data_IF_805716892705
#
_entry.id   IF_805716892705
#
_cell.length_a   1.000
_cell.length_b   1.000
_cell.length_c   1.000
_cell.angle_alpha   90.00
_cell.angle_beta   90.00
_cell.angle_gamma   90.00
#
_symmetry.space_group_name_H-M   'P 1'
#
loop_
_entity.id
_entity.type
_entity.pdbx_description
1 polymer ?
#
# COMPACT_ATOMS: atom_id res chain seq x y z
N UNK A 1 -28.68 13.95 32.20
CA UNK A 1 -28.09 14.47 30.98
C UNK A 1 -27.57 13.19 30.11
N UNK A 2 -27.89 12.94 29.28
CA UNK A 2 -27.41 11.83 28.24
C UNK A 2 -26.39 12.74 27.45
N UNK A 3 -24.61 12.81 27.68
CA UNK A 3 -24.39 13.24 26.24
C UNK A 3 -23.86 12.68 25.58
N UNK A 4 -25.16 12.96 24.16
CA UNK A 4 -24.71 12.50 23.12
C UNK A 4 -23.13 12.38 22.66
N UNK A 5 -22.68 11.13 22.66
CA UNK A 5 -21.54 10.84 22.17
C UNK A 5 -21.01 11.43 20.84
N UNK A 6 -20.73 12.66 20.83
CA UNK A 6 -20.49 13.01 19.57
C UNK A 6 -19.22 11.95 18.68
N UNK A 7 -19.43 11.53 17.59
CA UNK A 7 -19.10 10.74 16.63
C UNK A 7 -17.73 11.52 16.58
N UNK A 8 -16.50 10.74 17.45
CA UNK A 8 -15.27 11.01 17.25
C UNK A 8 -14.83 10.57 16.06
N UNK A 9 -14.48 11.12 15.06
CA UNK A 9 -14.31 10.58 13.28
C UNK A 9 -13.20 9.97 13.45
N UNK A 10 -12.21 10.55 14.16
CA UNK A 10 -10.66 9.57 14.41
C UNK A 10 -11.21 8.42 14.73
N UNK A 11 -11.40 8.01 15.74
CA UNK A 11 -12.05 6.49 16.40
C UNK A 11 -12.63 5.76 15.59
N UNK A 12 -13.48 6.24 14.59
CA UNK A 12 -14.31 5.18 13.37
C UNK A 12 -13.06 5.31 12.20
N UNK A 13 -12.35 6.29 12.11
CA UNK A 13 -11.31 5.93 10.76
C UNK A 13 -10.36 5.02 11.31
N UNK A 14 -9.95 4.76 13.12
CA UNK A 14 -8.94 3.80 13.66
C UNK A 14 -9.50 2.29 13.73
N UNK A 15 -10.80 2.57 14.07
CA UNK A 15 -11.53 0.97 13.88
C UNK A 15 -11.91 0.94 12.33
N UNK A 16 -12.20 1.58 11.36
CA UNK A 16 -12.47 0.51 9.97
C UNK A 16 -10.82 0.34 9.56
N UNK A 17 -9.83 1.33 9.72
CA UNK A 17 -8.69 0.72 9.27
C UNK A 17 -8.18 -0.45 9.70
N UNK A 18 -8.56 -0.60 11.18
CA UNK A 18 -8.05 -1.84 11.78
C UNK A 18 -8.82 -3.52 11.12
N UNK A 19 -10.17 -2.88 10.54
CA UNK A 19 -11.12 -3.96 10.78
C UNK A 19 -10.73 -3.97 8.82
N UNK A 20 -10.44 -3.30 8.31
CA UNK A 20 -9.88 -3.14 6.84
C UNK A 20 -8.71 -3.89 6.75
N UNK A 21 -7.70 -3.64 7.74
CA UNK A 21 -6.27 -4.81 8.02
C UNK A 21 -6.25 -5.83 8.08
N UNK A 22 -7.56 -5.86 8.96
CA UNK A 22 -7.58 -7.47 9.26
C UNK A 22 -8.03 -8.29 8.09
N UNK A 23 -9.08 -7.91 7.39
CA UNK A 23 -9.90 -8.54 6.16
C UNK A 23 -8.89 -8.41 5.06
N UNK A 24 -8.16 -7.62 4.64
CA UNK A 24 -6.58 -8.21 3.94
C UNK A 24 -5.43 -8.93 4.46
N UNK A 25 -5.80 -8.93 5.51
CA UNK A 25 -5.04 -10.23 6.48
C UNK A 25 -5.41 -11.56 6.31
N UNK A 26 -6.64 -11.94 6.69
CA UNK A 26 -7.04 -13.13 6.48
C UNK A 26 -7.35 -13.39 4.79
N UNK A 27 -7.57 -12.25 3.99
CA UNK A 27 -7.90 -12.49 2.48
C UNK A 27 -6.03 -13.13 1.97
N UNK A 28 -5.46 -12.36 2.35
CA UNK A 28 -3.82 -12.74 1.87
C UNK A 28 -3.25 -14.08 2.31
N UNK A 29 -3.88 -15.04 4.12
CA UNK A 29 -3.75 -15.87 4.26
C UNK A 29 -4.30 -17.04 3.52
N UNK A 30 -5.85 -17.02 3.10
CA UNK A 30 -6.60 -17.68 2.10
C UNK A 30 -6.01 -17.57 0.48
N UNK A 31 -5.04 -16.61 0.56
CA UNK A 31 -4.71 -17.13 -1.03
C UNK A 31 -3.39 -17.40 -0.97
N UNK A 32 -2.60 -17.97 0.00
CA UNK A 32 -1.62 -18.64 0.37
C UNK A 32 -0.60 -17.52 0.56
N UNK A 33 -0.80 -16.56 0.75
CA UNK A 33 0.12 -15.33 1.06
C UNK A 33 0.41 -15.04 2.34
N UNK A 34 0.34 -15.92 3.14
CA UNK A 34 1.01 -15.47 4.82
C UNK A 34 1.61 -15.24 5.42
N UNK A 35 2.79 -15.55 4.78
CA UNK A 35 4.49 -14.87 4.61
C UNK A 35 4.83 -13.64 3.85
N UNK A 36 3.69 -13.22 3.96
CA UNK A 36 3.79 -11.49 2.57
C UNK A 36 3.40 -10.74 3.53
N UNK A 37 4.57 -10.49 3.90
CA UNK A 37 4.06 -9.42 5.76
C UNK A 37 4.45 -7.52 5.25
N UNK A 38 4.73 -7.66 4.30
CA UNK A 38 4.46 -6.39 3.06
C UNK A 38 4.07 -5.99 1.99
N UNK A 39 2.96 -6.33 1.65
CA UNK A 39 2.41 -6.02 -0.04
C UNK A 39 2.85 -5.13 -0.35
N UNK A 40 2.14 -4.20 0.56
CA UNK A 40 2.83 -2.22 -0.22
C UNK A 40 4.10 -2.27 -1.11
N UNK A 41 5.41 -3.05 -0.49
CA UNK A 41 6.64 -2.25 -0.58
C UNK A 41 6.86 -3.31 -2.04
N UNK A 42 5.97 -4.53 -2.26
CA UNK A 42 6.37 -5.27 -3.49
C UNK A 42 5.35 -4.15 -4.69
N UNK A 43 4.29 -4.31 -4.28
CA UNK A 43 3.07 -3.19 -5.33
C UNK A 43 4.11 -2.18 -5.97
N UNK A 44 4.56 -1.15 -4.84
CA UNK A 44 5.44 -0.12 -5.45
C UNK A 44 6.76 -0.03 -6.16
N UNK A 45 7.20 -1.69 -5.92
CA UNK A 45 8.80 -2.12 -6.65
C UNK A 45 8.39 -2.68 -7.68
N UNK A 46 6.68 -3.11 -7.88
CA UNK A 46 6.31 -3.25 -9.82
C UNK A 46 5.43 -2.39 -10.26
N UNK A 47 5.32 -1.34 -9.64
CA UNK A 47 4.54 -0.36 -10.89
C UNK A 47 5.52 0.31 -11.02
N UNK A 48 6.51 0.57 -10.42
CA UNK A 48 7.90 1.32 -10.58
C UNK A 48 8.88 0.66 -11.96
N UNK A 49 8.54 -0.83 -12.14
CA UNK A 49 9.60 -1.94 -12.25
C UNK A 49 9.36 -1.89 -14.61
N UNK A 50 9.08 -0.75 -14.89
CA UNK A 50 8.87 -0.76 -16.29
C UNK A 50 10.60 -0.45 -17.07
N UNK A 51 11.18 -0.12 -15.96
CA UNK A 51 12.77 0.71 -16.53
C UNK A 51 13.82 -0.27 -15.93
N UNK A 52 13.23 -1.20 -15.19
CA UNK A 52 14.37 -1.90 -14.14
C UNK A 52 15.22 -1.05 -13.09
N UNK A 53 14.31 -0.11 -12.90
CA UNK A 53 15.08 0.49 -11.55
C UNK A 53 15.18 0.37 -10.27
N UNK A 54 15.86 -0.21 -9.59
CA UNK A 54 16.01 -0.53 -8.04
C UNK A 54 16.07 0.52 -7.35
N UNK A 55 15.01 1.14 -6.65
CA UNK A 55 15.18 1.84 -5.64
C UNK A 55 16.09 1.32 -4.80
N UNK A 56 16.87 2.67 -4.15
CA UNK A 56 17.16 2.95 -3.36
C UNK A 56 16.01 2.81 -2.10
N UNK A 57 16.68 2.14 -0.55
CA UNK A 57 15.92 1.41 0.71
C UNK A 57 15.06 3.18 1.11
N UNK A 58 15.64 4.05 0.93
CA UNK A 58 14.98 5.44 1.57
C UNK A 58 14.19 6.22 1.02
N UNK A 59 14.41 6.03 -1.12
CA UNK A 59 13.07 6.23 -1.51
C UNK A 59 11.53 5.26 -1.52
N UNK A 60 12.02 4.00 -0.75
CA UNK A 60 10.88 3.26 -0.36
C UNK A 60 10.59 3.80 0.74
N UNK A 61 11.04 4.02 1.82
CA UNK A 61 10.99 4.79 3.02
C UNK A 61 10.37 6.12 2.93
N UNK A 62 10.73 6.97 2.20
CA UNK A 62 9.60 8.13 2.08
C UNK A 62 8.83 7.68 1.07
N UNK A 63 8.18 6.97 0.18
CA UNK A 63 7.00 6.77 0.05
C UNK A 63 6.40 6.26 -0.09
N UNK A 64 6.53 5.24 1.53
CA UNK A 64 5.85 4.60 2.33
C UNK A 64 5.21 5.73 3.81
N UNK A 65 5.91 6.66 3.80
CA UNK A 65 5.90 7.26 5.09
C UNK A 65 6.83 6.81 6.47
N UNK A 66 7.71 5.81 6.19
CA UNK A 66 8.33 4.68 7.03
C UNK A 66 9.23 5.10 7.53
N UNK A 67 9.75 4.78 8.74
CA UNK A 67 11.27 4.57 9.30
C UNK A 67 12.18 3.71 7.88
N UNK A 68 13.55 4.26 7.49
CA UNK A 68 14.81 3.33 6.64
C UNK A 68 14.46 2.02 7.71
N UNK A 69 14.30 2.01 8.59
CA UNK A 69 14.76 1.11 9.44
C UNK A 69 13.88 -0.14 9.34
N UNK A 70 12.10 -0.04 9.48
CA UNK A 70 11.32 -0.41 8.91
C UNK A 70 11.43 -1.53 7.68
N UNK A 71 11.51 -0.23 7.01
CA UNK A 71 12.06 -0.89 5.36
C UNK A 71 12.74 -1.86 4.90
N UNK A 72 14.22 -1.58 5.75
CA UNK A 72 15.17 -2.64 5.72
C UNK A 72 14.51 -4.12 6.42
N UNK A 73 14.33 -3.94 7.40
CA UNK A 73 13.23 -5.42 8.21
C UNK A 73 12.28 -5.74 7.13
N UNK A 74 11.72 -5.45 6.56
CA UNK A 74 10.24 -5.65 5.59
C UNK A 74 11.25 -6.47 4.11
N UNK A 75 12.24 -5.18 3.99
CA UNK A 75 12.75 -6.18 2.25
C UNK A 75 13.63 -7.44 3.03
N UNK A 76 14.58 -7.57 3.93
CA UNK A 76 15.25 -8.61 5.12
C UNK A 76 14.07 -9.72 4.59
N UNK A 77 12.65 -9.29 5.20
CA UNK A 77 11.80 -10.65 5.26
C UNK A 77 11.30 -11.11 4.04
N UNK A 78 10.64 -10.10 2.70
CA UNK A 78 10.72 -10.39 1.54
C UNK A 78 12.17 -11.25 1.05
N UNK A 79 12.92 -10.65 1.28
CA UNK A 79 14.66 -11.45 0.68
C UNK A 79 14.23 -13.17 0.80
N UNK A 80 14.45 -13.50 2.19
CA UNK A 80 14.45 -14.59 2.78
C UNK A 80 12.95 -15.29 1.57
N UNK A 81 12.26 -14.85 2.00
CA UNK A 81 11.11 -15.90 1.56
C UNK A 81 11.00 -15.60 -0.16
N UNK A 82 11.84 -14.95 -0.88
CA UNK A 82 12.11 -15.14 -2.07
C UNK A 82 11.26 -13.93 -3.10
N UNK A 83 10.49 -13.51 -2.71
CA UNK A 83 9.64 -12.23 -2.96
C UNK A 83 10.44 -11.18 -4.04
N UNK A 84 11.66 -10.43 -3.24
CA UNK A 84 12.70 -9.80 -3.68
C UNK A 84 14.25 -10.32 -3.86
N UNK A 85 15.07 -9.79 -4.69
CA UNK A 85 16.63 -9.97 -4.54
C UNK A 85 17.70 -8.77 -4.56
N UNK A 86 18.59 -8.77 -3.88
CA UNK A 86 19.25 -7.56 -4.12
C UNK A 86 20.60 -8.21 -5.04
N UNK A 87 20.34 -7.52 -6.24
CA UNK A 87 21.37 -7.21 -7.07
C UNK A 87 22.34 -6.27 -7.16
N UNK A 88 23.88 -6.45 -6.98
CA UNK A 88 24.73 -5.18 -7.71
C UNK A 88 24.21 -4.26 -8.81
N UNK A 89 24.55 -2.89 -8.69
CA UNK A 89 23.90 -1.97 -9.60
C UNK A 89 25.03 -2.23 -10.74
N UNK A 90 24.64 -2.34 -11.85
CA UNK A 90 25.62 -2.19 -12.89
C UNK A 90 26.74 -1.10 -13.58
N UNK A 91 25.57 -0.20 -12.76
CA UNK A 91 26.43 1.12 -13.06
C UNK A 91 27.56 1.21 -11.82
N UNK A 92 26.98 1.54 -10.66
CA UNK A 92 27.87 1.59 -9.85
C UNK A 92 28.14 0.44 -8.74
N UNK A 93 28.85 -0.16 -8.91
CA UNK A 93 28.93 -1.39 -8.23
C UNK A 93 29.19 -1.10 -6.40
N UNK A 94 28.91 0.37 -6.18
CA UNK A 94 28.99 0.20 -4.63
C UNK A 94 27.27 -0.14 -4.24
N UNK A 95 26.49 0.46 -5.26
CA UNK A 95 25.31 0.53 -4.78
C UNK A 95 24.58 -1.01 -5.12
N UNK A 96 23.35 -1.84 -3.75
CA UNK A 96 22.60 -2.69 -4.30
C UNK A 96 21.36 -2.18 -4.27
N UNK A 97 21.25 -2.66 -5.80
CA UNK A 97 19.93 -2.89 -6.15
C UNK A 97 18.57 -3.53 -5.16
N UNK A 98 17.68 -3.39 -5.46
CA UNK A 98 16.08 -4.78 -4.59
C UNK A 98 15.34 -4.35 -6.01
N UNK A 99 15.26 -5.80 -6.66
CA UNK A 99 14.39 -5.92 -7.60
C UNK A 99 13.40 -6.88 -7.50
N UNK A 100 12.34 -7.31 -7.71
CA UNK A 100 10.82 -8.16 -7.39
C UNK A 100 11.34 -9.33 -8.12
N UNK A 101 11.09 -10.20 -7.78
CA UNK A 101 11.59 -11.93 -8.67
C UNK A 101 10.28 -12.45 -9.46
N UNK A 102 10.39 -13.16 -10.34
CA UNK A 102 9.20 -13.60 -10.72
C UNK A 102 7.81 -14.37 -9.86
N UNK A 103 8.27 -14.75 -8.57
CA UNK A 103 7.44 -15.22 -7.13
C UNK A 103 6.76 -13.98 -6.59
N UNK A 104 7.55 -13.07 -6.82
CA UNK A 104 7.26 -11.32 -6.17
C UNK A 104 6.32 -10.86 -7.06
N UNK A 105 6.52 -10.93 -8.32
CA UNK A 105 5.48 -10.83 -9.20
C UNK A 105 4.00 -11.17 -9.17
N UNK A 106 4.01 -12.31 -9.29
CA UNK A 106 3.15 -13.71 -9.21
C UNK A 106 2.30 -12.95 -7.84
N UNK A 107 2.72 -12.71 -6.33
CA UNK A 107 2.23 -12.69 -5.42
C UNK A 107 1.59 -11.13 -5.55
N UNK A 108 2.03 -10.01 -6.12
CA UNK A 108 1.48 -8.94 -6.48
C UNK A 108 0.08 -8.84 -7.28
N UNK A 109 0.12 -9.71 -8.08
CA UNK A 109 -1.00 -10.13 -8.83
C UNK A 109 -2.12 -10.24 -8.13
N UNK A 110 -1.48 -11.63 -7.09
CA UNK A 110 -2.35 -12.13 -6.12
C UNK A 110 -3.15 -11.18 -5.27
N UNK A 111 -2.37 -9.62 -4.56
CA UNK A 111 -2.08 -8.84 -4.12
C UNK A 111 -3.43 -7.86 -4.24
N UNK A 112 -3.31 -7.87 -5.15
CA UNK A 112 -4.12 -6.79 -6.20
C UNK A 112 -5.52 -7.44 -6.22
N UNK A 113 -6.09 -8.52 -6.50
CA UNK A 113 -7.41 -9.48 -6.33
C UNK A 113 -7.88 -9.54 -5.48
N UNK A 114 -7.13 -10.04 -4.32
CA UNK A 114 -7.26 -9.40 -2.62
C UNK A 114 -7.95 -8.35 -2.37
N UNK A 115 -6.84 -7.08 -2.50
CA UNK A 115 -7.64 -6.04 -2.11
C UNK A 115 -8.49 -5.53 -2.71
N UNK A 116 -8.57 -5.40 -3.76
CA UNK A 116 -9.99 -5.43 -4.77
C UNK A 116 -11.03 -6.31 -4.29
N UNK A 117 -11.17 -7.61 -4.06
CA UNK A 117 -12.21 -7.99 -3.09
C UNK A 117 -12.68 -7.64 -1.56
N UNK A 118 -11.66 -6.97 -0.83
CA UNK A 118 -11.76 -6.78 0.56
C UNK A 118 -12.07 -5.06 0.39
N UNK A 119 -12.15 -4.33 -0.77
CA UNK A 119 -12.49 -3.11 -1.37
C UNK A 119 -14.18 -3.24 -1.60
N UNK A 120 -14.40 -4.42 -2.71
CA UNK A 120 -15.71 -4.60 -2.79
C UNK A 120 -16.69 -4.99 -1.61
N UNK A 121 -16.42 -5.90 -0.79
CA UNK A 121 -17.09 -6.01 0.47
C UNK A 121 -17.01 -4.86 1.58
N UNK A 122 -15.79 -3.86 1.22
CA UNK A 122 -16.22 -2.45 2.08
C UNK A 122 -17.66 -1.90 1.83
N UNK A 123 -17.44 -2.09 0.23
CA UNK A 123 -18.12 -1.39 -0.69
C UNK A 123 -19.84 -1.80 -0.79
N UNK A 124 -20.22 -2.64 -0.02
CA UNK A 124 -21.03 -3.58 -0.47
C UNK A 124 -22.71 -2.62 0.05
N UNK A 125 -23.52 -2.52 -1.08
CA UNK A 125 -24.29 -1.46 -0.61
C UNK A 125 -24.44 -0.04 -0.50
N UNK A 126 -23.29 0.28 -0.99
CA UNK A 126 -23.20 1.77 -1.53
C UNK A 126 -23.53 2.31 -2.78
N UNK A 127 -23.97 3.42 -2.71
CA UNK A 127 -24.70 3.48 -4.59
C UNK A 127 -23.17 4.42 -4.89
N UNK A 128 -23.00 4.33 -5.99
CA UNK A 128 -22.19 5.04 -7.11
C UNK A 128 -21.84 6.82 -6.63
N UNK A 129 -22.92 7.13 -6.27
CA UNK A 129 -22.84 8.69 -5.72
C UNK A 129 -22.05 8.72 -4.26
N UNK A 130 -22.65 7.73 -3.21
CA UNK A 130 -22.00 7.45 -2.15
C UNK A 130 -20.74 7.23 -2.04
N UNK A 131 -20.25 6.24 -3.12
CA UNK A 131 -18.99 5.87 -3.14
C UNK A 131 -17.82 6.99 -3.48
N UNK A 132 -18.43 8.08 -5.29
CA UNK A 132 -17.91 9.09 -5.19
C UNK A 132 -17.57 10.34 -3.85
N UNK A 133 -18.42 10.63 -3.33
CA UNK A 133 -18.81 11.72 -1.82
C UNK A 133 -17.96 11.13 -0.64
N UNK A 134 -17.61 9.69 -1.10
CA UNK A 134 -16.32 8.90 0.73
C UNK A 134 -15.51 8.91 0.08
N UNK A 135 -14.87 8.85 -1.14
CA UNK A 135 -13.37 9.21 -1.83
C UNK A 135 -13.16 10.97 -1.95
N UNK A 136 -14.25 11.64 -2.19
CA UNK A 136 -13.63 13.11 -2.02
C UNK A 136 -13.70 13.72 -0.46
N UNK A 137 -14.33 13.15 0.57
CA UNK A 137 -14.06 13.16 1.83
C UNK A 137 -12.72 12.57 2.42
N UNK A 138 -12.36 11.84 1.79
CA UNK A 138 -10.95 11.08 2.41
C UNK A 138 -10.14 11.91 1.82
N UNK A 139 -9.78 12.31 0.45
CA UNK A 139 -8.88 13.21 -0.44
C UNK A 139 -8.96 14.78 1.08
N UNK A 140 -10.31 15.16 0.92
CA UNK A 140 -10.32 16.49 1.63
C UNK A 140 -9.67 16.58 3.34
N UNK A 141 -9.80 15.49 4.54
CA UNK A 141 -9.29 14.41 4.90
C UNK A 141 -7.69 14.67 5.06
N UNK A 142 -7.52 14.30 4.09
CA UNK A 142 -5.86 14.31 3.86
C UNK A 142 -4.98 15.19 3.64
N UNK A 143 -5.80 16.31 2.83
CA UNK A 143 -5.57 17.55 2.60
C UNK A 143 -5.56 18.27 3.56
N UNK A 144 -6.63 17.63 4.92
CA UNK A 144 -6.33 18.77 5.91
C UNK A 144 -5.16 18.38 6.82
N UNK A 145 -4.90 17.16 6.86
CA UNK A 145 -3.71 16.66 7.89
C UNK A 145 -2.31 16.91 6.74
N UNK A 146 -2.70 16.89 5.73
CA UNK A 146 -0.99 17.26 5.02
C UNK A 146 -0.80 18.47 5.40
N UNK A 147 0.10 19.16 6.22
CA UNK A 147 0.72 20.38 6.01
C UNK A 147 0.61 21.37 4.63
N UNK A 148 0.53 22.57 4.92
CA UNK A 148 0.36 23.32 3.81
C UNK A 148 1.96 23.51 3.15
N UNK A 149 2.57 23.00 2.55
CA UNK A 149 4.19 22.42 2.46
C UNK A 149 4.01 20.72 1.56
N UNK A 150 3.58 19.99 2.01
CA UNK A 150 3.16 19.01 1.47
C UNK A 150 2.38 18.39 0.25
N UNK A 151 2.23 18.76 -1.08
CA UNK A 151 1.71 18.61 -1.97
C UNK A 151 0.49 17.42 -2.14
N UNK A 152 -0.45 17.35 -2.13
CA UNK A 152 -1.35 16.25 -1.74
C UNK A 152 -1.28 15.21 -2.77
N UNK A 153 -0.63 13.98 -1.86
CA UNK A 153 -0.22 13.09 -2.31
C UNK A 153 -1.24 11.72 -2.75
N UNK A 154 -1.92 11.80 -3.98
CA UNK A 154 -2.99 10.54 -4.12
C UNK A 154 -2.24 9.64 -4.09
N UNK A 155 -2.25 8.51 -3.62
CA UNK A 155 -1.60 7.03 -2.90
C UNK A 155 -1.70 6.17 -3.88
N UNK A 156 -3.10 6.20 -4.93
CA UNK A 156 -3.11 5.63 -5.86
C UNK A 156 -2.00 5.84 -7.02
N UNK A 157 -2.19 7.03 -7.21
CA UNK A 157 -1.18 7.51 -8.52
C UNK A 157 0.30 7.14 -8.16
N UNK A 158 0.56 6.82 -6.71
CA UNK A 158 2.05 6.22 -6.43
C UNK A 158 2.19 4.92 -6.63
N UNK A 159 0.91 3.69 -6.31
CA UNK A 159 0.97 2.94 -6.54
C UNK A 159 0.83 2.53 -8.16
N UNK A 160 1.12 2.89 -9.28
CA UNK A 160 0.63 3.13 -10.32
C UNK A 160 -0.20 2.29 -10.94
N UNK A 161 -1.03 2.51 -10.22
CA UNK A 161 -2.79 1.38 -10.43
C UNK A 161 -3.46 2.73 -11.30
N UNK A 162 -3.26 2.27 -12.70
CA UNK A 162 -3.62 2.90 -13.52
C UNK A 162 -5.58 2.56 -13.68
N UNK A 163 -6.17 2.72 -12.97
CA UNK A 163 -7.54 2.58 -12.83
C UNK A 163 -8.17 3.01 -14.31
N UNK A 164 -8.42 2.48 -15.30
CA UNK A 164 -8.62 2.88 -16.70
C UNK A 164 -10.17 3.61 -15.92
N UNK A 165 -9.83 5.00 -16.00
CA UNK A 165 -11.51 5.55 -16.00
C UNK A 165 -12.39 5.06 -16.85
N UNK A 166 -13.49 5.05 -16.01
CA UNK A 166 -14.96 4.45 -16.83
C UNK A 166 -15.08 5.22 -18.17
#
# INVERSE_FOLDING_TARGET
>A
MERKAESMPGILFHALNRAHRNAVTAALTQAGLSDLGSPLILMILQSRGKDGESRAQRELADALHVSPATIAMSLKSLERVGYVEKRMDDADGRRKRISITAKGAQAVEKTWVVMRQVDHTMMEGFSEEERRALNSFHHRMLNNLSGAGDPPHDPVERMGCTCSKP
#
